data_IF_092337745019
#
_entry.id   IF_092337745019
#
_cell.length_a   1.000
_cell.length_b   1.000
_cell.length_c   1.000
_cell.angle_alpha   90.00
_cell.angle_beta   90.00
_cell.angle_gamma   90.00
#
_symmetry.space_group_name_H-M   'P 1'
#
loop_
_entity.id
_entity.type
_entity.pdbx_description
1 polymer ?
#
# COMPACT_ATOMS: atom_id res chain seq x y z
N UNK A 1 28.66 -9.22 4.66
CA UNK A 1 29.53 -8.27 4.82
C UNK A 1 30.35 -8.30 5.89
N UNK A 2 31.65 -8.30 5.96
CA UNK A 2 32.28 -8.06 7.09
C UNK A 2 32.20 -6.83 8.13
N UNK A 3 32.61 -7.16 9.01
CA UNK A 3 32.14 -6.11 10.24
C UNK A 3 32.51 -4.58 10.00
N UNK A 4 33.23 -4.24 8.97
CA UNK A 4 34.69 -3.59 8.62
C UNK A 4 34.66 -2.88 7.52
N UNK A 5 33.92 -3.08 6.70
CA UNK A 5 33.55 -2.50 5.36
C UNK A 5 33.35 -1.00 5.80
N UNK A 6 34.14 -0.34 5.19
CA UNK A 6 34.11 1.10 5.35
C UNK A 6 33.24 1.73 4.11
N UNK A 7 32.48 0.97 3.17
CA UNK A 7 31.78 1.25 1.99
C UNK A 7 30.73 1.80 2.81
N UNK A 8 30.37 2.96 2.44
CA UNK A 8 28.88 3.95 3.04
C UNK A 8 27.62 3.91 1.78
N UNK A 9 26.54 2.79 1.66
CA UNK A 9 25.89 2.81 0.56
C UNK A 9 25.53 4.46 0.20
N UNK A 10 25.93 4.69 -0.79
CA UNK A 10 25.50 6.13 -0.96
C UNK A 10 24.35 6.29 -1.88
N UNK A 11 23.13 6.86 -2.17
CA UNK A 11 22.14 7.25 -2.61
C UNK A 11 22.49 8.75 -3.95
N UNK A 12 22.37 8.50 -5.22
CA UNK A 12 21.93 9.37 -5.65
C UNK A 12 20.51 9.56 -6.12
N UNK A 13 19.87 10.69 -5.68
CA UNK A 13 18.23 10.63 -5.65
C UNK A 13 18.40 12.51 -6.19
N UNK A 14 17.19 13.20 -6.94
CA UNK A 14 16.63 14.25 -7.16
C UNK A 14 15.87 14.44 -6.06
N UNK A 15 15.85 16.19 -5.23
CA UNK A 15 15.04 16.36 -4.12
C UNK A 15 14.34 16.09 -3.74
N UNK A 16 13.28 16.14 -4.85
CA UNK A 16 11.52 15.91 -4.51
C UNK A 16 11.98 14.28 -4.24
N UNK A 17 12.89 13.23 -4.40
CA UNK A 17 12.88 12.07 -3.91
C UNK A 17 13.52 11.40 -2.69
N UNK A 18 14.14 12.53 -2.13
CA UNK A 18 14.38 12.55 -0.89
C UNK A 18 13.11 13.13 0.09
N UNK A 19 12.87 14.04 -0.48
CA UNK A 19 11.63 14.31 0.86
C UNK A 19 10.44 13.04 0.73
N UNK A 20 10.29 12.69 -0.51
CA UNK A 20 9.17 11.50 -0.30
C UNK A 20 9.84 10.37 0.98
N UNK A 21 10.78 10.38 1.58
CA UNK A 21 10.96 9.33 2.16
C UNK A 21 10.90 10.07 3.56
N UNK A 22 10.70 10.68 3.87
CA UNK A 22 9.99 11.49 5.17
C UNK A 22 8.79 11.89 5.07
N UNK A 23 7.95 12.24 4.15
CA UNK A 23 6.73 13.01 4.09
C UNK A 23 6.18 11.40 3.84
N UNK A 24 6.76 10.28 3.01
CA UNK A 24 5.14 9.22 3.18
C UNK A 24 5.88 8.13 4.31
N UNK A 25 6.92 8.26 4.22
CA UNK A 25 7.79 7.28 5.10
C UNK A 25 7.88 7.63 6.75
N UNK A 26 7.73 9.06 7.28
CA UNK A 26 8.11 9.52 8.08
C UNK A 26 9.46 9.54 8.54
N UNK A 27 10.72 8.63 7.90
CA UNK A 27 12.03 8.33 8.18
C UNK A 27 13.24 8.61 7.09
N UNK A 28 13.84 9.05 7.49
CA UNK A 28 15.04 9.48 6.50
C UNK A 28 15.29 8.55 5.51
N UNK A 29 16.20 8.64 4.50
CA UNK A 29 16.55 7.87 3.53
C UNK A 29 17.57 6.81 4.48
N UNK A 30 18.41 7.33 4.74
CA UNK A 30 19.71 6.92 5.90
C UNK A 30 19.27 5.79 7.24
N UNK A 31 18.05 5.73 7.33
CA UNK A 31 17.46 4.94 8.25
C UNK A 31 17.48 4.07 7.63
N UNK A 32 16.58 4.09 6.25
CA UNK A 32 15.66 2.67 5.74
C UNK A 32 16.99 2.47 5.24
N UNK A 33 17.94 3.08 5.08
CA UNK A 33 19.31 2.18 3.66
C UNK A 33 19.88 1.61 5.32
N UNK A 34 20.17 1.57 6.30
CA UNK A 34 20.44 1.09 7.56
C UNK A 34 19.66 0.34 8.15
N UNK A 35 18.47 0.24 7.40
CA UNK A 35 17.37 -1.11 8.18
C UNK A 35 18.28 -2.22 6.98
N UNK A 36 17.40 -1.96 5.87
CA UNK A 36 17.99 -2.58 4.93
C UNK A 36 18.99 -3.35 5.03
N UNK A 37 20.51 -3.06 4.86
CA UNK A 37 21.79 -3.68 5.29
C UNK A 37 22.22 -4.19 6.55
N UNK A 38 21.12 -4.26 7.62
CA UNK A 38 20.99 -4.60 9.02
C UNK A 38 20.35 -6.33 8.64
N UNK A 39 19.32 -6.24 7.76
CA UNK A 39 18.49 -7.05 7.29
C UNK A 39 19.52 -7.86 6.61
N UNK A 40 19.57 -7.30 5.42
CA UNK A 40 20.48 -8.31 4.61
C UNK A 40 21.90 -8.76 5.57
N UNK A 41 22.16 -8.14 6.24
CA UNK A 41 23.40 -9.10 7.12
C UNK A 41 22.84 -10.43 8.25
N UNK A 42 21.75 -9.58 8.26
CA UNK A 42 20.88 -10.83 9.31
C UNK A 42 20.23 -11.81 8.86
N UNK A 43 20.07 -11.90 7.82
CA UNK A 43 19.20 -13.38 6.85
C UNK A 43 19.78 -14.48 7.54
N UNK A 44 20.89 -14.79 7.82
CA UNK A 44 21.76 -15.75 8.05
C UNK A 44 21.83 -16.67 9.48
N UNK A 45 21.28 -15.03 10.23
CA UNK A 45 21.36 -15.67 11.85
C UNK A 45 20.00 -15.42 12.65
N UNK A 46 19.05 -14.42 12.20
CA UNK A 46 18.01 -14.64 13.42
C UNK A 46 16.88 -14.35 12.83
N UNK A 47 15.22 -15.31 13.40
CA UNK A 47 14.06 -15.55 12.79
C UNK A 47 13.56 -13.77 12.77
N UNK A 48 12.94 -13.25 11.64
CA UNK A 48 13.14 -11.68 11.68
C UNK A 48 11.41 -11.08 12.11
N UNK A 49 11.70 -10.94 13.37
CA UNK A 49 10.15 -10.11 14.13
C UNK A 49 10.52 -8.47 13.48
N UNK A 50 11.36 -7.32 12.96
CA UNK A 50 10.93 -6.37 13.22
C UNK A 50 11.55 -5.70 12.09
N UNK A 51 11.60 -6.47 10.45
CA UNK A 51 11.91 -5.97 9.19
C UNK A 51 10.56 -5.03 8.84
N UNK A 52 10.42 -4.00 8.22
CA UNK A 52 9.66 -3.75 7.45
C UNK A 52 10.64 -4.27 5.77
N UNK A 53 9.15 -5.17 5.44
CA UNK A 53 9.03 -5.90 4.50
C UNK A 53 8.76 -5.16 2.93
N UNK A 54 9.43 -4.72 2.43
CA UNK A 54 9.35 -3.41 0.98
C UNK A 54 9.40 -4.56 -0.31
N UNK A 55 8.53 -5.44 -0.59
CA UNK A 55 8.39 -6.34 -1.16
C UNK A 55 8.09 -5.83 -2.84
N UNK A 56 9.08 -5.67 -3.52
CA UNK A 56 8.77 -4.90 -4.70
C UNK A 56 7.74 -5.14 -5.74
N UNK A 57 7.11 -6.65 -5.88
CA UNK A 57 5.60 -6.71 -6.66
C UNK A 57 4.43 -6.68 -6.01
N UNK A 58 4.51 -6.05 -4.48
CA UNK A 58 3.32 -5.81 -3.48
C UNK A 58 3.52 -4.46 -3.11
N UNK A 59 3.06 -3.46 -3.51
CA UNK A 59 3.13 -2.22 -2.98
C UNK A 59 2.45 -2.31 -1.28
N UNK A 60 2.58 -2.45 -0.52
CA UNK A 60 2.33 -3.03 0.47
C UNK A 60 1.89 -1.94 0.98
N UNK A 61 0.62 -1.22 0.91
CA UNK A 61 0.59 0.32 1.17
C UNK A 61 0.47 -0.19 2.85
N UNK A 62 1.13 0.50 3.87
CA UNK A 62 0.96 0.71 5.36
C UNK A 62 -0.77 1.36 5.47
N UNK A 63 -1.58 0.23 4.81
CA UNK A 63 -3.13 1.24 5.01
C UNK A 63 -3.46 0.94 6.42
N UNK A 64 -3.32 -0.13 7.13
CA UNK A 64 -3.24 0.51 8.87
C UNK A 64 -2.00 -0.69 9.42
N UNK A 65 -1.99 -0.29 10.61
CA UNK A 65 -1.31 -1.04 11.87
C UNK A 65 -1.67 -2.40 11.95
N UNK A 66 -2.56 -2.86 11.10
CA UNK A 66 -2.89 -3.89 11.62
C UNK A 66 -2.48 -4.85 10.28
N UNK A 67 -1.86 -6.02 10.51
CA UNK A 67 -1.77 -7.55 9.68
C UNK A 67 -1.99 -7.40 7.90
N UNK A 68 -0.97 -8.01 7.59
CA UNK A 68 -0.72 -7.93 6.21
C UNK A 68 -2.57 -8.65 4.99
N UNK A 69 -3.33 -7.63 4.88
CA UNK A 69 -3.78 -7.18 4.12
C UNK A 69 -3.92 -7.62 2.74
N UNK A 70 -3.79 -8.16 2.20
CA UNK A 70 -3.19 -8.70 0.21
C UNK A 70 -4.63 -7.69 -0.41
N UNK A 71 -4.08 -6.46 -1.08
CA UNK A 71 -5.05 -6.02 -1.93
C UNK A 71 -5.16 -7.04 -2.72
N UNK A 72 -6.60 -6.73 -3.19
CA UNK A 72 -7.64 -7.35 -4.19
C UNK A 72 -8.20 -6.37 -5.02
N UNK A 73 -7.43 -5.91 -5.99
CA UNK A 73 -8.81 -5.34 -6.84
C UNK A 73 -9.50 -5.07 -7.70
N UNK A 74 -9.29 -6.59 -8.40
CA UNK A 74 -10.68 -7.08 -9.01
C UNK A 74 -11.54 -7.69 -8.23
N UNK A 75 -11.78 -7.76 -6.96
CA UNK A 75 -12.84 -8.52 -6.33
C UNK A 75 -12.62 -7.81 -5.01
N UNK A 76 -12.52 -6.43 -5.40
CA UNK A 76 -12.03 -5.10 -4.15
C UNK A 76 -13.42 -5.16 -3.15
N UNK A 77 -14.80 -5.09 -3.44
CA UNK A 77 -15.88 -4.64 -2.98
C UNK A 77 -16.32 -5.89 -1.60
N UNK A 78 -15.62 -7.57 -2.67
CA UNK A 78 -16.17 -8.42 -1.84
C UNK A 78 -14.64 -8.86 -0.88
N UNK A 79 -13.59 -8.73 -1.72
CA UNK A 79 -12.47 -9.54 -1.21
C UNK A 79 -12.38 -8.41 -0.07
N UNK A 80 -12.20 -7.14 -0.05
CA UNK A 80 -11.79 -6.07 1.24
C UNK A 80 -12.88 -5.32 1.91
N UNK A 81 -14.03 -5.06 0.92
CA UNK A 81 -14.86 -4.17 1.56
C UNK A 81 -15.78 -4.84 2.61
N UNK A 82 -16.11 -6.03 1.96
CA UNK A 82 -17.43 -7.08 2.69
C UNK A 82 -16.36 -7.63 3.95
N UNK A 83 -15.20 -8.51 4.04
CA UNK A 83 -14.54 -9.32 4.83
C UNK A 83 -14.00 -8.32 5.77
N UNK A 84 -13.59 -7.10 5.32
CA UNK A 84 -12.82 -6.39 6.42
C UNK A 84 -13.52 -5.24 7.05
N UNK A 85 -14.70 -4.98 6.35
CA UNK A 85 -15.38 -3.63 6.29
C UNK A 85 -14.51 -2.51 6.32
N UNK A 86 -13.72 -2.58 5.38
CA UNK A 86 -12.53 -1.50 5.27
C UNK A 86 -13.24 -0.55 3.71
N UNK A 87 -12.95 0.12 3.57
CA UNK A 87 -13.20 1.03 2.11
C UNK A 87 -12.17 1.81 1.76
N UNK A 88 -11.87 2.62 0.59
CA UNK A 88 -11.10 3.35 0.27
C UNK A 88 -12.06 4.46 -0.25
N UNK A 89 -11.80 5.65 0.34
CA UNK A 89 -12.62 7.14 0.26
C UNK A 89 -11.39 7.63 -0.37
N UNK A 90 -12.02 8.32 -1.41
CA UNK A 90 -11.40 9.66 -2.46
C UNK A 90 -10.84 9.20 -3.11
N UNK A 91 -10.34 8.10 -3.92
CA UNK A 91 -10.08 8.09 -4.79
C UNK A 91 -9.97 8.76 -5.85
N UNK A 92 -8.63 9.37 -6.37
CA UNK A 92 -8.75 10.39 -7.80
C UNK A 92 -9.69 10.14 -9.24
N UNK A 93 -10.21 10.99 -9.10
CA UNK A 93 -11.26 11.31 -10.69
C UNK A 93 -9.91 11.19 -12.21
N UNK A 94 -10.44 10.08 -12.84
CA UNK A 94 -9.67 10.03 -14.21
C UNK A 94 -8.21 8.61 -14.27
N UNK A 95 -8.55 7.89 -12.49
CA UNK A 95 -7.23 7.21 -12.70
C UNK A 95 -8.31 5.86 -12.30
N UNK A 96 -7.69 4.96 -13.11
CA UNK A 96 -8.40 3.75 -13.25
C UNK A 96 -8.26 3.15 -11.91
N UNK A 97 -9.03 2.11 -11.01
CA UNK A 97 -8.78 1.51 -10.20
C UNK A 97 -8.32 0.59 -10.11
N UNK A 98 -7.29 0.39 -10.52
CA UNK A 98 -6.53 -0.94 -10.51
C UNK A 98 -4.86 -1.09 -9.39
N UNK A 99 -4.69 -2.54 -9.64
CA UNK A 99 -3.32 -2.53 -9.33
C UNK A 99 -2.36 -1.45 -9.15
N UNK A 100 -1.30 -0.77 -8.46
CA UNK A 100 -0.30 0.30 -8.53
C UNK A 100 0.57 -0.39 -9.94
N UNK A 101 0.85 -1.43 -10.03
CA UNK A 101 1.56 -1.78 -11.06
C UNK A 101 1.75 -1.97 -12.44
N UNK A 102 0.01 -1.21 -12.63
CA UNK A 102 -0.62 -1.28 -13.94
C UNK A 102 -0.42 0.27 -14.33
N UNK A 103 0.03 1.66 -13.24
CA UNK A 103 0.17 2.78 -13.46
C UNK A 103 1.06 2.59 -14.56
N UNK A 104 1.45 3.22 -15.55
CA UNK A 104 2.81 3.33 -16.45
C UNK A 104 3.37 4.60 -17.02
N UNK A 105 2.35 5.62 -16.46
CA UNK A 105 2.59 6.82 -16.36
C UNK A 105 3.34 7.64 -15.20
N UNK A 106 4.43 8.57 -15.49
CA UNK A 106 4.27 9.68 -14.22
C UNK A 106 3.48 10.09 -13.57
N UNK A 107 2.47 10.83 -14.73
CA UNK A 107 1.52 11.58 -14.41
C UNK A 107 0.22 11.07 -13.72
N UNK A 108 -0.16 9.80 -13.81
CA UNK A 108 -1.19 8.83 -13.44
C UNK A 108 -0.20 9.09 -11.97
N UNK A 109 0.57 8.50 -11.91
CA UNK A 109 0.99 8.41 -9.90
C UNK A 109 1.48 9.48 -9.17
N UNK A 110 1.59 10.81 -10.03
CA UNK A 110 1.23 11.87 -9.49
C UNK A 110 -0.08 12.04 -9.00
N UNK A 111 -1.30 11.47 -9.76
CA UNK A 111 -2.82 11.94 -9.73
C UNK A 111 -2.80 11.25 -8.65
N UNK A 112 -2.67 9.46 -8.54
CA UNK A 112 -2.86 9.25 -6.97
C UNK A 112 -1.70 9.71 -6.15
N UNK A 113 -0.65 9.65 -6.06
CA UNK A 113 0.42 10.55 -5.30
C UNK A 113 -0.05 11.46 -3.98
N UNK A 114 -0.68 12.51 -4.87
CA UNK A 114 -0.80 13.52 -4.05
C UNK A 114 -2.62 13.37 -3.29
N UNK A 115 -3.84 12.90 -3.48
CA UNK A 115 -4.23 12.80 -3.11
C UNK A 115 -4.30 11.70 -1.57
N UNK A 116 -3.09 10.48 -1.45
CA UNK A 116 -2.75 9.83 -0.68
C UNK A 116 -2.19 10.46 0.49
N UNK A 117 -1.26 11.58 -0.16
CA UNK A 117 -0.37 12.26 0.69
C UNK A 117 -1.23 13.47 1.71
N UNK A 118 -1.72 13.75 1.01
CA UNK A 118 -3.06 14.89 0.95
C UNK A 118 -3.89 14.13 2.28
N UNK A 119 -3.63 12.98 1.98
CA UNK A 119 -4.94 12.48 3.48
C UNK A 119 -6.57 12.51 2.60
N UNK A 120 -6.82 13.27 1.12
CA UNK A 120 -8.06 13.42 0.72
C UNK A 120 -8.55 11.91 0.47
N UNK A 121 -7.06 10.60 -0.05
CA UNK A 121 -7.37 9.74 -0.46
C UNK A 121 -7.08 8.66 0.77
N UNK A 122 -7.81 8.08 1.42
CA UNK A 122 -7.83 6.71 2.46
C UNK A 122 -8.72 5.85 2.90
N UNK A 123 -8.43 5.67 3.99
CA UNK A 123 -8.62 4.11 4.15
C UNK A 123 -9.70 4.59 5.70
N UNK A 124 -10.88 3.82 5.17
CA UNK A 124 -11.97 4.21 6.27
C UNK A 124 -12.42 2.61 6.87
N UNK A 125 -12.58 2.28 7.91
CA UNK A 125 -13.54 1.28 8.78
C UNK A 125 -14.92 1.71 8.56
N UNK A 126 -15.40 1.07 7.61
CA UNK A 126 -17.27 1.15 7.99
C UNK A 126 -17.95 0.77 9.34
N UNK A 127 -18.62 1.43 10.19
CA UNK A 127 -19.34 1.11 10.89
C UNK A 127 -20.39 -0.15 10.41
N UNK A 128 -20.98 -0.99 11.17
CA UNK A 128 -21.54 -2.05 11.37
C UNK A 128 -22.89 -1.88 10.54
N UNK A 129 -23.41 -0.73 10.40
CA UNK A 129 -24.64 -0.41 9.92
C UNK A 129 -24.48 -0.04 8.60
N UNK A 130 -23.38 0.95 8.05
CA UNK A 130 -22.82 0.92 6.65
C UNK A 130 -22.52 -0.18 5.66
N UNK A 131 -21.55 -0.98 6.73
CA UNK A 131 -21.66 -2.42 6.16
C UNK A 131 -22.74 -3.51 5.61
N UNK A 132 -23.53 -3.26 6.71
CA UNK A 132 -25.01 -4.29 6.24
C UNK A 132 -25.55 -3.38 5.16
N UNK A 133 -25.70 -2.37 5.24
CA UNK A 133 -25.88 -1.62 3.71
C UNK A 133 -25.21 -2.12 2.53
N UNK A 134 -24.09 -1.57 2.85
CA UNK A 134 -23.29 -2.06 1.63
C UNK A 134 -23.43 -3.62 0.92
N UNK A 135 -23.30 -4.67 2.04
CA UNK A 135 -23.42 -5.97 2.07
C UNK A 135 -25.28 -6.66 0.92
N UNK A 136 -26.12 -5.63 1.61
CA UNK A 136 -27.64 -5.68 0.72
C UNK A 136 -27.30 -4.93 -0.90
N UNK A 137 -26.76 -3.98 -0.57
CA UNK A 137 -26.69 -3.53 -1.86
C UNK A 137 -25.88 -4.43 -3.42
N UNK A 138 -24.70 -4.66 -2.24
CA UNK A 138 -23.76 -6.28 -3.24
C UNK A 138 -24.63 -7.32 -3.57
N UNK A 139 -25.66 -7.68 -2.78
CA UNK A 139 -26.47 -9.09 -2.91
C UNK A 139 -27.52 -8.89 -3.59
N UNK A 140 -28.00 -7.04 -3.52
CA UNK A 140 -29.27 -6.79 -4.85
C UNK A 140 -28.33 -6.53 -6.54
N UNK A 141 -27.21 -6.43 -6.25
CA UNK A 141 -26.56 -6.28 -7.52
C UNK A 141 -25.88 -7.78 -8.22
N UNK A 142 -26.04 -8.62 -7.22
CA UNK A 142 -25.50 -9.64 -7.49
C UNK A 142 -27.01 -10.57 -8.57
N UNK A 143 -28.43 -10.85 -7.46
CA UNK A 143 -29.22 -10.79 -8.05
C UNK A 143 -30.07 -10.87 -9.10
N UNK A 144 -29.74 -9.41 -9.35
CA UNK A 144 -29.78 -8.61 -10.77
C UNK A 144 -28.91 -8.79 -11.94
N UNK A 145 -27.80 -10.21 -11.98
CA UNK A 145 -26.92 -10.30 -12.54
C UNK A 145 -26.08 -9.65 -12.77
N UNK A 146 -25.37 -9.02 -12.23
CA UNK A 146 -24.21 -8.53 -12.26
C UNK A 146 -22.90 -9.41 -11.45
N UNK A 147 -21.98 -8.58 -12.75
CA UNK A 147 -20.72 -9.56 -12.35
C UNK A 147 -19.93 -9.00 -11.51
N UNK A 148 -20.26 -9.74 -9.73
CA UNK A 148 -19.83 -9.06 -8.47
C UNK A 148 -18.62 -9.58 -8.21
N UNK A 149 -18.05 -10.98 -8.92
CA UNK A 149 -16.62 -11.50 -8.26
C UNK A 149 -16.11 -12.07 -9.88
N UNK A 150 -14.81 -11.27 -9.90
CA UNK A 150 -14.30 -12.28 -11.13
C UNK A 150 -13.40 -13.52 -10.71
N UNK A 151 -13.76 -14.72 -11.41
CA UNK A 151 -12.66 -15.81 -11.17
C UNK A 151 -11.52 -15.56 -11.10
#
# INVERSE_FOLDING_TARGET
GHINDSIQSTWTMTNNSAEFWVDIFGHQIMDVTHQYEQWACTQNQVSPSHFLKLDGANFKICIMRYSTVVMNYHNYETAIVKTYGIQLVGWPEGVNFANPSVISTVAEAHKLCNPLHSGSCFWKKLSKNKLELFVTELNTRHVAGKIVQKP
#
